data_IF_458964622001
#
_entry.id   IF_458964622001
#
_cell.length_a   1.000
_cell.length_b   1.000
_cell.length_c   1.000
_cell.angle_alpha   90.00
_cell.angle_beta   90.00
_cell.angle_gamma   90.00
#
_symmetry.space_group_name_H-M   'P 1'
#
loop_
_entity.id
_entity.type
_entity.pdbx_description
1 polymer ?
#
# COMPACT_ATOMS: atom_id res chain seq x y z
N UNK A 1 -2.46 7.47 -52.33
CA UNK A 1 -1.87 6.91 -51.66
C UNK A 1 -2.60 6.06 -50.54
N UNK A 2 -2.77 5.32 -50.73
CA UNK A 2 -3.20 4.02 -49.67
C UNK A 2 -2.99 4.12 -48.35
N UNK A 3 -3.55 4.47 -47.16
CA UNK A 3 -2.52 4.48 -45.82
C UNK A 3 -3.01 2.77 -45.21
N UNK A 4 -1.91 1.70 -45.17
CA UNK A 4 -2.88 0.24 -44.88
C UNK A 4 -2.79 0.45 -43.12
N UNK A 5 -3.96 0.30 -42.66
CA UNK A 5 -3.98 0.44 -40.83
C UNK A 5 -3.50 -1.23 -40.83
N UNK A 6 -2.37 -1.51 -40.12
CA UNK A 6 -2.03 -2.43 -39.59
C UNK A 6 -2.64 -2.91 -38.35
N UNK A 7 -3.97 -3.60 -38.68
CA UNK A 7 -4.60 -4.18 -37.27
C UNK A 7 -4.00 -5.32 -36.18
N UNK A 8 -3.43 -5.00 -35.70
CA UNK A 8 -2.58 -6.05 -34.58
C UNK A 8 -3.73 -6.85 -33.91
N UNK A 9 -4.16 -7.97 -34.31
CA UNK A 9 -4.94 -8.46 -33.05
C UNK A 9 -4.21 -9.55 -32.38
N UNK A 10 -3.83 -9.14 -31.26
CA UNK A 10 -3.88 -10.09 -29.66
C UNK A 10 -4.56 -10.95 -29.66
N UNK A 11 -3.89 -12.21 -30.35
CA UNK A 11 -5.02 -13.40 -29.83
C UNK A 11 -5.45 -13.43 -28.31
N UNK A 12 -6.30 -13.06 -28.17
CA UNK A 12 -6.29 -13.32 -25.83
C UNK A 12 -6.93 -14.82 -26.33
N UNK A 13 -6.16 -15.29 -25.87
CA UNK A 13 -5.93 -16.67 -25.87
C UNK A 13 -7.37 -17.03 -24.14
N UNK A 14 -7.91 -17.56 -23.96
CA UNK A 14 -9.36 -17.36 -22.91
C UNK A 14 -8.93 -18.90 -22.21
N UNK A 15 -7.91 -18.43 -21.58
CA UNK A 15 -8.09 -20.02 -20.42
C UNK A 15 -9.06 -20.17 -19.95
N UNK A 16 -10.32 -20.49 -20.12
CA UNK A 16 -11.22 -20.72 -19.32
C UNK A 16 -10.54 -21.36 -17.69
N UNK A 17 -9.64 -20.75 -17.24
CA UNK A 17 -9.67 -21.72 -15.70
C UNK A 17 -11.51 -21.05 -14.85
N UNK A 18 -11.96 -21.89 -14.45
CA UNK A 18 -13.38 -21.79 -13.87
C UNK A 18 -12.85 -21.17 -12.49
N UNK A 19 -13.72 -19.77 -12.07
CA UNK A 19 -13.39 -18.72 -11.27
C UNK A 19 -12.36 -17.46 -10.91
N UNK A 20 -11.35 -17.13 -12.12
CA UNK A 20 -10.42 -16.41 -12.77
C UNK A 20 -10.94 -15.54 -13.44
N UNK A 21 -11.22 -13.77 -12.78
CA UNK A 21 -11.08 -12.72 -13.66
C UNK A 21 -10.37 -11.86 -13.50
N UNK A 22 -9.58 -11.75 -14.24
CA UNK A 22 -8.13 -10.91 -14.90
C UNK A 22 -8.96 -10.18 -15.48
N UNK A 23 -8.29 -8.42 -15.27
CA UNK A 23 -8.34 -6.97 -16.24
C UNK A 23 -7.26 -6.48 -15.86
N UNK A 24 -6.91 -5.98 -17.34
CA UNK A 24 -5.34 -4.90 -16.86
C UNK A 24 -6.60 -3.61 -17.16
N UNK A 25 -6.09 -2.78 -15.78
CA UNK A 25 -6.54 -1.29 -15.33
C UNK A 25 -5.37 -0.43 -15.64
N UNK A 26 -5.75 0.84 -16.17
CA UNK A 26 -4.18 1.67 -15.88
C UNK A 26 -4.37 2.06 -14.70
N UNK A 27 -3.32 1.90 -13.97
CA UNK A 27 -2.72 2.93 -12.80
C UNK A 27 -2.68 4.07 -12.54
N UNK A 28 -2.78 4.82 -11.66
CA UNK A 28 -1.73 6.21 -11.57
C UNK A 28 -0.07 6.21 -12.00
N UNK A 29 0.11 6.22 -13.05
CA UNK A 29 1.20 6.40 -13.47
C UNK A 29 1.74 5.82 -14.47
N UNK A 30 2.72 5.44 -15.22
CA UNK A 30 2.68 4.09 -16.43
C UNK A 30 2.90 2.97 -16.52
N UNK A 31 3.01 2.29 -15.25
CA UNK A 31 2.20 0.72 -14.85
C UNK A 31 0.94 0.22 -15.41
N UNK A 32 0.80 -0.20 -15.86
CA UNK A 32 -0.60 -0.99 -16.21
C UNK A 32 -0.49 -2.41 -15.02
N UNK A 33 -1.50 -2.55 -14.30
CA UNK A 33 -1.85 -3.54 -13.56
C UNK A 33 -2.67 -4.44 -13.95
N UNK A 34 -2.82 -5.61 -13.01
CA UNK A 34 -3.56 -6.97 -13.83
C UNK A 34 -4.45 -7.40 -12.51
N UNK A 35 -5.34 -6.90 -12.22
CA UNK A 35 -6.33 -6.91 -11.11
C UNK A 35 -7.10 -8.44 -11.68
N UNK A 36 -6.87 -8.91 -10.63
CA UNK A 36 -7.49 -10.51 -10.44
C UNK A 36 -8.23 -10.82 -9.05
N UNK A 37 -9.12 -11.39 -9.32
CA UNK A 37 -9.76 -12.09 -8.01
C UNK A 37 -10.07 -13.55 -7.91
N UNK A 38 -9.13 -14.51 -7.20
CA UNK A 38 -9.01 -15.82 -7.26
C UNK A 38 -9.37 -15.99 -5.85
N UNK A 39 -10.19 -17.55 -6.16
CA UNK A 39 -11.39 -17.86 -4.89
C UNK A 39 -10.08 -18.80 -4.27
N UNK A 40 -9.37 -19.25 -4.33
CA UNK A 40 -8.49 -20.56 -3.92
C UNK A 40 -6.75 -20.08 -4.07
N UNK A 41 -6.25 -20.67 -2.58
CA UNK A 41 -4.64 -20.12 -2.82
C UNK A 41 -4.03 -20.87 -3.77
N UNK A 42 -4.44 -22.49 -4.55
CA UNK A 42 -4.34 -22.70 -5.25
C UNK A 42 -4.28 -22.27 -7.02
N UNK A 43 -5.36 -21.84 -7.08
CA UNK A 43 -5.38 -20.59 -8.18
C UNK A 43 -4.58 -19.64 -8.73
N UNK A 44 -4.37 -19.12 -7.07
CA UNK A 44 -3.27 -18.13 -7.09
C UNK A 44 -2.04 -18.23 -7.56
N UNK A 45 -1.40 -19.56 -6.75
CA UNK A 45 -0.27 -20.12 -6.87
C UNK A 45 0.23 -20.47 -8.65
N UNK A 46 -0.85 -21.07 -9.16
CA UNK A 46 -1.02 -20.59 -10.53
C UNK A 46 -1.04 -19.31 -11.82
N UNK A 47 -1.47 -18.30 -11.11
CA UNK A 47 -1.62 -16.80 -11.14
C UNK A 47 0.05 -16.65 -11.10
N UNK A 48 0.66 -16.86 -10.46
CA UNK A 48 1.91 -16.49 -9.64
C UNK A 48 2.38 -17.00 -10.86
N UNK A 49 2.57 -18.00 -11.45
CA UNK A 49 3.54 -19.41 -12.10
C UNK A 49 3.48 -18.64 -13.30
N UNK A 50 1.85 -17.89 -13.79
CA UNK A 50 1.68 -17.38 -15.05
C UNK A 50 2.64 -16.32 -15.11
N UNK A 51 2.59 -15.74 -14.10
CA UNK A 51 3.77 -14.04 -14.33
C UNK A 51 4.82 -14.63 -13.63
N UNK A 52 5.61 -15.88 -14.04
CA UNK A 52 6.34 -16.08 -13.38
C UNK A 52 7.06 -15.06 -12.10
N UNK A 53 6.34 -15.57 -10.91
CA UNK A 53 6.34 -14.43 -9.86
C UNK A 53 6.79 -15.20 -8.87
N UNK A 54 8.17 -14.89 -8.51
CA UNK A 54 8.68 -15.51 -7.08
C UNK A 54 9.84 -14.91 -6.43
N UNK A 55 9.57 -14.74 -4.98
CA UNK A 55 10.67 -13.83 -4.24
C UNK A 55 11.65 -13.52 -4.05
N UNK A 56 12.37 -15.49 -4.94
CA UNK A 56 13.78 -15.31 -4.76
C UNK A 56 14.08 -15.15 -6.19
N UNK A 57 13.81 -14.48 -7.05
CA UNK A 57 13.94 -13.83 -8.31
C UNK A 57 13.51 -12.82 -8.77
N UNK A 58 13.34 -11.48 -7.19
CA UNK A 58 12.78 -10.73 -8.35
C UNK A 58 14.08 -9.20 -9.03
N UNK A 59 14.87 -9.91 -9.29
CA UNK A 59 15.63 -8.77 -9.98
C UNK A 59 15.27 -7.78 -11.01
N UNK A 60 13.92 -8.90 -11.70
CA UNK A 60 13.48 -8.08 -12.92
C UNK A 60 12.11 -7.17 -13.00
N UNK A 61 12.01 -7.09 -11.37
CA UNK A 61 10.65 -6.40 -10.54
C UNK A 61 9.74 -7.14 -10.21
N UNK A 62 9.00 -6.39 -9.97
CA UNK A 62 7.78 -7.48 -9.26
C UNK A 62 5.95 -7.51 -10.02
N UNK A 63 6.10 -8.51 -10.52
CA UNK A 63 4.44 -8.19 -11.57
C UNK A 63 3.73 -7.21 -10.79
N UNK A 64 3.00 -6.64 -11.78
CA UNK A 64 2.10 -5.06 -11.06
C UNK A 64 0.73 -6.27 -10.53
N UNK A 65 0.47 -7.14 -9.78
CA UNK A 65 -0.72 -8.50 -10.22
C UNK A 65 -1.31 -7.67 -8.66
N UNK A 66 -2.30 -7.33 -8.91
CA UNK A 66 -3.17 -6.71 -7.63
C UNK A 66 -4.46 -7.77 -7.70
N UNK A 67 -4.17 -8.63 -6.32
CA UNK A 67 -5.16 -9.52 -5.62
C UNK A 67 -6.35 -8.34 -5.13
N UNK A 68 -7.39 -8.34 -5.51
CA UNK A 68 -8.53 -7.89 -4.71
C UNK A 68 -8.21 -7.91 -3.56
N UNK A 69 -8.85 -9.43 -3.07
CA UNK A 69 -9.07 -10.10 -2.05
C UNK A 69 -8.64 -11.37 -1.50
N UNK A 70 -7.84 -11.57 -0.25
CA UNK A 70 -7.06 -13.32 -0.19
C UNK A 70 -8.06 -14.33 0.19
N UNK A 71 -7.52 -15.32 -0.69
CA UNK A 71 -8.14 -16.12 -0.92
C UNK A 71 -8.64 -16.86 0.53
N UNK A 72 -10.49 -17.40 0.55
CA UNK A 72 -10.77 -17.81 1.81
C UNK A 72 -9.82 -18.99 2.67
N UNK A 73 -9.55 -19.60 1.39
CA UNK A 73 -8.62 -21.15 2.18
C UNK A 73 -7.33 -20.81 1.97
N UNK A 74 -6.78 -19.51 2.30
CA UNK A 74 -5.36 -19.88 3.20
C UNK A 74 -4.96 -20.43 4.14
N UNK A 75 -5.76 -20.61 4.90
CA UNK A 75 -5.60 -21.14 6.47
C UNK A 75 -5.42 -22.64 5.94
N UNK A 76 -5.57 -23.26 4.99
CA UNK A 76 -5.65 -24.33 4.62
C UNK A 76 -4.04 -24.98 4.39
N UNK A 77 -3.57 -23.74 4.28
CA UNK A 77 -1.93 -24.10 4.00
C UNK A 77 -1.51 -24.93 4.93
N UNK A 78 -1.27 -25.85 5.30
CA UNK A 78 -0.51 -26.74 6.61
C UNK A 78 1.21 -26.42 6.62
N UNK A 79 2.01 -25.64 5.45
CA UNK A 79 3.21 -25.61 5.37
C UNK A 79 3.21 -23.77 5.80
N UNK A 80 3.88 -23.70 6.89
CA UNK A 80 3.87 -22.37 7.57
C UNK A 80 4.76 -21.30 6.21
N UNK A 81 5.52 -21.61 5.86
CA UNK A 81 6.34 -20.83 4.97
C UNK A 81 6.34 -20.52 3.70
N UNK A 82 5.16 -21.61 3.16
CA UNK A 82 4.54 -21.53 1.65
C UNK A 82 3.35 -20.28 2.03
N UNK A 83 2.60 -20.63 3.23
CA UNK A 83 1.47 -19.81 3.60
C UNK A 83 2.03 -18.08 3.38
N UNK A 84 3.36 -18.16 4.43
CA UNK A 84 4.05 -16.67 4.54
C UNK A 84 4.09 -16.25 3.44
N UNK A 85 5.23 -16.64 1.97
CA UNK A 85 5.36 -16.70 1.04
C UNK A 85 4.16 -16.29 0.12
N UNK A 86 3.16 -17.10 0.06
CA UNK A 86 2.17 -16.70 -0.46
C UNK A 86 1.48 -15.25 -0.33
N UNK A 87 0.89 -15.08 1.40
CA UNK A 87 0.78 -13.89 1.55
C UNK A 87 1.75 -12.14 1.47
N UNK A 88 3.16 -12.62 1.48
CA UNK A 88 4.28 -11.44 0.78
C UNK A 88 3.79 -11.42 -0.62
N UNK A 89 3.46 -12.67 -1.28
CA UNK A 89 3.30 -12.21 -3.27
C UNK A 89 2.37 -11.61 -3.45
N UNK A 90 1.43 -11.14 -2.56
CA UNK A 90 -0.18 -10.63 -2.48
C UNK A 90 -0.12 -9.10 -2.16
N UNK A 91 0.77 -9.11 -1.09
CA UNK A 91 0.93 -7.65 -0.64
C UNK A 91 1.97 -6.78 -1.11
N UNK A 92 3.14 -7.22 -1.65
CA UNK A 92 4.29 -6.94 -2.24
C UNK A 92 3.86 -5.84 -3.03
N UNK A 93 3.28 -6.10 -4.26
CA UNK A 93 2.47 -5.35 -5.55
C UNK A 93 1.74 -4.48 -5.07
N UNK A 94 1.18 -4.23 -3.91
CA UNK A 94 0.15 -3.39 -3.72
C UNK A 94 0.82 -2.65 -3.22
N UNK A 95 1.97 -3.15 -2.10
CA UNK A 95 2.62 -1.70 -1.30
C UNK A 95 3.37 -0.76 -2.36
N UNK A 96 3.75 -1.83 -3.27
CA UNK A 96 4.71 -0.64 -3.83
C UNK A 96 4.08 -0.17 -5.50
N UNK A 97 2.88 -0.20 -5.41
CA UNK A 97 1.51 0.43 -6.32
C UNK A 97 1.34 1.60 -5.26
N UNK A 98 0.79 1.58 -4.04
CA UNK A 98 0.54 2.48 -3.63
C UNK A 98 1.77 3.64 -2.97
N UNK A 99 3.12 3.24 -3.11
CA UNK A 99 4.04 3.46 -2.95
C UNK A 99 4.81 4.65 -4.16
N UNK A 100 4.32 4.23 -5.24
CA UNK A 100 4.30 4.57 -6.49
C UNK A 100 3.52 6.04 -6.91
N UNK A 101 2.07 5.78 -6.27
CA UNK A 101 1.61 7.15 -6.34
C UNK A 101 1.81 8.25 -5.23
N UNK A 102 2.14 7.86 -4.49
CA UNK A 102 3.04 8.43 -3.14
C UNK A 102 4.19 9.28 -4.02
N UNK A 103 4.97 8.54 -4.87
CA UNK A 103 5.91 9.85 -5.02
C UNK A 103 5.43 9.99 -6.28
N UNK A 104 4.49 9.90 -7.07
CA UNK A 104 4.06 10.75 -8.26
C UNK A 104 3.44 12.13 -7.46
N UNK A 105 2.90 11.99 -6.76
CA UNK A 105 2.14 13.11 -5.71
C UNK A 105 3.24 13.71 -4.79
N UNK A 106 4.44 13.17 -4.70
CA UNK A 106 5.53 14.07 -4.02
C UNK A 106 6.45 14.86 -5.01
N UNK A 107 6.57 14.58 -6.71
CA UNK A 107 7.16 14.94 -7.89
C UNK A 107 6.18 15.77 -8.06
N UNK A 108 4.76 16.09 -8.23
CA UNK A 108 3.74 16.67 -8.11
C UNK A 108 3.90 18.75 -7.15
N UNK A 109 4.05 17.92 -5.56
CA UNK A 109 4.71 18.66 -4.80
C UNK A 109 5.88 19.64 -4.92
N UNK A 110 6.98 19.06 -5.38
CA UNK A 110 8.00 19.18 -5.73
C UNK A 110 8.20 20.22 -6.80
N UNK A 111 7.84 19.95 -8.04
CA UNK A 111 7.20 20.60 -8.91
C UNK A 111 6.35 22.37 -8.76
N UNK A 112 5.07 22.11 -7.57
CA UNK A 112 4.56 23.18 -7.26
C UNK A 112 6.03 23.97 -6.20
N UNK A 113 6.63 23.38 -5.82
CA UNK A 113 7.45 24.46 -4.84
C UNK A 113 8.43 25.11 -5.70
N UNK A 114 8.59 24.54 -6.71
CA UNK A 114 9.67 25.28 -7.72
C UNK A 114 9.02 26.02 -8.35
N UNK A 115 7.74 26.09 -9.03
CA UNK A 115 7.25 26.94 -9.73
C UNK A 115 6.90 28.31 -8.94
N UNK A 116 6.39 28.16 -7.59
CA UNK A 116 6.55 29.22 -6.37
C UNK A 116 7.48 29.82 -6.03
N UNK A 117 8.73 28.77 -6.15
CA UNK A 117 9.92 29.99 -5.63
C UNK A 117 10.79 31.09 -7.18
N UNK A 118 10.39 30.24 -8.13
CA UNK A 118 10.34 31.35 -9.39
C UNK A 118 9.88 31.93 -9.91
N UNK A 119 8.38 31.86 -9.99
CA UNK A 119 7.36 32.85 -9.95
C UNK A 119 6.37 34.06 -9.30
N UNK A 120 6.55 33.26 -7.60
CA UNK A 120 6.08 33.74 -6.83
C UNK A 120 4.55 33.28 -6.85
N UNK A 121 4.15 33.16 -7.74
CA UNK A 121 2.63 32.62 -7.84
C UNK A 121 2.31 31.08 -8.39
N UNK A 122 1.37 30.44 -8.30
CA UNK A 122 0.52 29.27 -8.49
C UNK A 122 -0.62 29.45 -9.88
N UNK A 123 -0.19 28.63 -10.23
CA UNK A 123 -1.66 28.48 -11.54
C UNK A 123 -2.76 27.97 -10.80
N UNK A 124 -3.86 28.01 -11.18
CA UNK A 124 -5.19 27.34 -10.80
C UNK A 124 -4.92 25.89 -10.64
N UNK A 125 -4.71 25.06 -11.30
CA UNK A 125 -4.26 24.11 -11.52
C UNK A 125 -3.66 23.02 -10.61
N UNK A 126 -2.41 23.85 -10.18
CA UNK A 126 -1.85 23.58 -9.35
C UNK A 126 -2.13 24.33 -7.48
N UNK A 127 -2.96 25.36 -7.62
CA UNK A 127 -3.93 25.59 -6.38
C UNK A 127 -4.84 24.44 -6.50
N UNK A 128 -5.73 24.00 -6.93
CA UNK A 128 -6.38 22.63 -7.05
C UNK A 128 -5.87 21.41 -6.69
N UNK A 129 -4.53 21.34 -6.89
CA UNK A 129 -3.57 19.98 -6.64
C UNK A 129 -3.39 20.22 -4.96
N UNK A 130 -2.79 21.21 -5.10
CA UNK A 130 -2.28 21.45 -3.67
C UNK A 130 -3.57 21.66 -2.52
N UNK A 131 -4.53 21.96 -2.72
CA UNK A 131 -5.55 21.82 -1.82
C UNK A 131 -6.31 19.98 -1.53
N UNK A 132 -6.42 19.40 -2.59
CA UNK A 132 -6.64 18.21 -2.89
C UNK A 132 -5.46 17.06 -1.53
N UNK A 133 -4.11 17.89 -2.11
CA UNK A 133 -2.51 17.05 -1.53
C UNK A 133 -3.31 17.28 0.26
N UNK A 134 -3.72 18.79 0.64
CA UNK A 134 -3.62 18.86 1.91
C UNK A 134 -5.10 18.44 2.24
N UNK A 135 -6.14 18.27 1.46
CA UNK A 135 -7.32 17.56 2.53
C UNK A 135 -6.77 16.24 2.97
N UNK A 136 -6.23 14.99 1.54
CA UNK A 136 -6.08 14.01 2.01
C UNK A 136 -5.11 14.11 2.70
N UNK A 137 -3.80 14.68 2.87
CA UNK A 137 -2.69 14.73 4.34
C UNK A 137 -3.10 15.09 5.25
N UNK A 138 -3.97 15.52 5.43
CA UNK A 138 -4.52 16.53 6.71
C UNK A 138 -3.64 17.62 6.71
N UNK A 139 -3.38 18.34 6.13
CA UNK A 139 -2.83 19.54 6.76
C UNK A 139 -3.68 20.84 6.18
N UNK A 140 -3.99 21.78 7.31
CA UNK A 140 -4.63 22.60 7.43
C UNK A 140 -4.72 23.87 6.30
N UNK A 141 -4.73 24.56 5.23
CA UNK A 141 -4.21 25.27 4.51
C UNK A 141 -4.80 27.02 5.24
N UNK A 142 -5.90 26.84 5.96
CA UNK A 142 -6.08 28.42 6.60
C UNK A 142 -5.12 28.51 8.02
N UNK A 143 -4.51 27.84 8.56
CA UNK A 143 -3.37 28.46 9.17
C UNK A 143 -2.26 28.25 8.97
N UNK A 144 -1.69 27.82 7.56
CA UNK A 144 -0.12 27.96 6.90
C UNK A 144 -0.50 29.08 6.28
N UNK A 145 1.09 29.39 5.47
CA UNK A 145 1.21 30.19 4.40
C UNK A 145 1.26 29.09 3.54
N UNK A 146 1.55 29.25 1.83
CA UNK A 146 1.56 28.01 0.90
C UNK A 146 2.89 27.81 1.04
N UNK A 147 4.30 27.89 0.94
CA UNK A 147 5.14 27.71 1.27
C UNK A 147 5.14 26.49 2.69
N UNK A 148 4.96 27.06 3.93
CA UNK A 148 4.51 26.18 4.89
C UNK A 148 4.53 24.81 4.50
N UNK A 149 2.95 24.77 3.98
CA UNK A 149 1.62 23.76 3.50
C UNK A 149 2.58 22.97 2.96
N UNK A 150 3.66 23.60 1.42
CA UNK A 150 3.98 22.60 1.16
C UNK A 150 5.36 21.67 1.56
N UNK A 151 6.07 22.56 1.97
CA UNK A 151 7.17 21.82 3.03
C UNK A 151 6.37 20.56 4.27
N UNK A 152 5.15 20.76 4.77
CA UNK A 152 4.41 20.27 5.33
C UNK A 152 3.87 18.85 4.68
N UNK A 153 3.76 19.07 3.37
CA UNK A 153 3.13 18.33 2.79
C UNK A 153 4.08 17.15 2.53
N UNK A 154 5.36 17.77 1.84
CA UNK A 154 6.52 16.79 1.39
C UNK A 154 7.29 15.94 2.32
N UNK A 155 7.07 16.14 3.82
CA UNK A 155 7.27 15.46 5.15
C UNK A 155 6.47 14.37 5.30
N UNK A 156 4.94 14.71 4.61
CA UNK A 156 3.71 13.98 4.69
C UNK A 156 3.80 12.87 3.91
N UNK A 157 3.95 13.29 2.67
CA UNK A 157 4.02 12.41 1.23
C UNK A 157 4.83 11.87 1.14
N UNK A 158 5.73 10.60 1.48
CA UNK A 158 6.19 10.00 1.19
C UNK A 158 6.16 8.46 1.63
N UNK A 159 7.63 7.44 0.78
CA UNK A 159 6.79 5.91 0.67
C UNK A 159 6.81 5.48 1.93
N UNK A 160 6.09 4.10 2.49
CA UNK A 160 6.42 3.67 3.85
C UNK A 160 7.27 2.27 3.18
N UNK A 161 8.58 2.03 4.07
CA UNK A 161 9.11 1.32 3.66
C UNK A 161 8.30 -0.28 3.34
N UNK A 162 9.20 -0.91 2.55
CA UNK A 162 7.98 -2.42 2.24
C UNK A 162 8.22 -3.59 2.94
N UNK A 163 9.62 -3.54 3.71
CA UNK A 163 9.58 -4.46 5.18
C UNK A 163 8.99 -4.58 5.83
N UNK A 164 8.60 -2.61 6.35
CA UNK A 164 8.14 -2.35 7.39
C UNK A 164 6.23 -2.42 7.37
N UNK A 165 5.72 -2.04 6.25
CA UNK A 165 4.47 -2.40 5.50
C UNK A 165 3.99 -4.00 5.52
N UNK A 166 4.92 -4.80 5.50
CA UNK A 166 5.13 -6.22 5.14
C UNK A 166 4.19 -7.23 6.71
N UNK A 167 5.60 -6.48 7.39
CA UNK A 167 5.85 -6.85 8.29
C UNK A 167 4.72 -6.79 9.65
N UNK A 168 3.62 -5.81 9.31
CA UNK A 168 2.54 -4.64 10.01
C UNK A 168 1.62 -5.14 9.72
N UNK A 169 1.54 -5.38 8.43
CA UNK A 169 0.10 -6.52 7.67
C UNK A 169 0.13 -8.44 8.24
N UNK A 170 1.31 -8.58 8.27
CA UNK A 170 1.66 -9.92 8.54
C UNK A 170 1.31 -9.98 10.31
N UNK A 171 1.70 -8.70 11.03
CA UNK A 171 1.21 -9.02 12.12
C UNK A 171 -0.19 -8.99 12.57
N UNK A 172 -1.13 -7.77 12.51
CA UNK A 172 -2.30 -7.55 12.18
C UNK A 172 -3.69 -7.86 11.63
N UNK A 173 -3.19 -8.86 10.44
CA UNK A 173 -4.05 -9.92 9.53
C UNK A 173 -3.46 -11.36 10.01
N UNK A 174 -3.19 -11.48 11.19
CA UNK A 174 -2.69 -12.96 11.27
C UNK A 174 -2.18 -13.85 9.65
N UNK A 175 -1.07 -13.55 9.36
CA UNK A 175 -0.66 -14.11 7.66
C UNK A 175 -2.16 -13.52 6.55
N UNK A 176 -2.64 -12.72 6.81
CA UNK A 176 -3.90 -13.06 6.26
C UNK A 176 -5.15 -13.97 6.59
N UNK A 177 -4.95 -14.62 7.51
CA UNK A 177 -6.15 -15.60 7.88
C UNK A 177 -7.09 -15.06 8.63
N UNK A 178 -7.28 -13.96 9.37
CA UNK A 178 -7.90 -12.88 9.95
C UNK A 178 -9.38 -12.88 9.69
N UNK A 179 -10.51 -12.90 10.77
CA UNK A 179 -11.84 -12.93 10.06
C UNK A 179 -11.92 -11.22 9.32
N UNK A 180 -11.43 -10.30 10.02
CA UNK A 180 -11.34 -8.97 9.56
C UNK A 180 -10.58 -9.27 8.01
N UNK A 181 -9.70 -9.30 7.63
CA UNK A 181 -8.74 -9.89 6.76
C UNK A 181 -9.91 -10.15 5.53
N UNK A 182 -10.32 -11.30 5.77
CA UNK A 182 -11.35 -12.34 4.69
C UNK A 182 -12.41 -11.33 4.64
N UNK A 183 -13.60 -11.42 5.64
CA UNK A 183 -14.64 -10.33 5.43
C UNK A 183 -14.88 -8.79 5.36
N UNK A 184 -13.99 -8.43 5.43
CA UNK A 184 -13.80 -6.83 5.08
C UNK A 184 -12.29 -6.44 4.43
N UNK A 185 -11.72 -7.00 3.78
CA UNK A 185 -10.56 -6.47 3.43
C UNK A 185 -9.59 -6.08 4.16
N UNK A 186 -9.66 -6.10 5.90
CA UNK A 186 -8.64 -5.31 6.50
C UNK A 186 -7.68 -6.15 6.85
N UNK A 187 -6.49 -5.35 6.22
CA UNK A 187 -5.07 -6.19 6.52
C UNK A 187 -4.48 -5.50 7.99
N UNK A 188 -4.84 -4.25 8.06
CA UNK A 188 -3.99 -3.27 9.32
C UNK A 188 -4.81 -3.38 10.71
N UNK A 189 -5.85 -3.89 10.67
CA UNK A 189 -6.87 -3.40 11.79
C UNK A 189 -7.44 -2.22 12.23
N UNK A 190 -7.97 -1.26 10.90
CA UNK A 190 -8.05 -0.43 10.95
C UNK A 190 -9.52 0.08 11.30
N UNK A 191 -10.26 0.81 12.36
CA UNK A 191 -10.97 1.50 12.71
C UNK A 191 -11.78 2.45 12.07
N UNK A 192 -12.88 2.21 11.81
CA UNK A 192 -14.29 3.52 11.93
C UNK A 192 -15.50 3.75 12.51
N UNK A 193 -15.45 5.53 13.41
CA UNK A 193 -16.18 6.00 14.08
C UNK A 193 -17.48 6.52 13.11
N UNK A 194 -17.92 5.75 11.57
CA UNK A 194 -18.95 6.09 11.06
C UNK A 194 -19.39 4.86 11.06
N UNK A 195 -20.74 4.75 12.02
CA UNK A 195 -21.84 3.80 11.92
C UNK A 195 -22.36 3.18 10.37
N UNK A 196 -21.98 2.13 10.19
CA UNK A 196 -22.26 1.63 8.86
C UNK A 196 -21.20 1.10 7.88
N UNK A 197 -19.81 1.91 7.92
CA UNK A 197 -19.21 1.58 7.09
C UNK A 197 -18.35 0.61 7.28
N UNK A 198 -18.16 -0.36 8.55
CA UNK A 198 -17.51 -1.30 9.39
C UNK A 198 -18.59 -2.73 9.74
N UNK A 199 -17.30 -3.20 10.45
CA UNK A 199 -18.30 -4.62 11.24
C UNK A 199 -18.02 -4.54 12.62
N UNK A 200 -19.08 -4.64 13.02
CA UNK A 200 -19.26 -3.96 14.73
C UNK A 200 -18.28 -5.57 15.26
N UNK A 201 -17.27 -5.11 16.16
CA UNK A 201 -16.63 -6.80 16.89
C UNK A 201 -17.48 -6.96 18.02
N UNK A 202 -17.01 -8.21 18.13
CA UNK A 202 -17.97 -8.99 19.07
C UNK A 202 -17.73 -8.88 20.02
N UNK A 203 -18.45 -8.31 21.04
CA UNK A 203 -17.87 -7.86 22.51
C UNK A 203 -17.98 -6.43 22.80
N UNK A 204 -18.44 -5.39 21.68
CA UNK A 204 -18.27 -3.88 21.74
C UNK A 204 -19.08 -3.60 22.56
N UNK A 205 -18.28 -2.54 23.88
CA UNK A 205 -19.50 -2.56 25.24
C UNK A 205 -21.01 -1.29 24.59
N UNK A 206 -21.61 -1.92 25.01
CA UNK A 206 -23.18 -0.32 24.98
C UNK A 206 -22.71 1.09 24.88
N UNK A 207 -23.22 1.73 23.90
CA UNK A 207 -22.75 3.22 23.45
C UNK A 207 -21.06 3.41 22.89
N UNK A 208 -20.71 2.34 23.11
CA UNK A 208 -19.49 2.33 21.50
C UNK A 208 -19.92 2.31 20.31
N UNK A 209 -19.32 3.35 19.74
CA UNK A 209 -19.65 3.38 18.09
C UNK A 209 -18.78 3.14 16.80
N UNK A 210 -17.73 2.25 17.66
CA UNK A 210 -16.44 1.93 16.64
C UNK A 210 -16.58 0.71 15.86
N UNK A 211 -16.40 0.83 14.87
CA UNK A 211 -16.42 -0.92 14.09
C UNK A 211 -15.13 -0.66 13.39
N UNK A 212 -15.07 -1.94 12.74
CA UNK A 212 -13.81 -2.60 11.97
C UNK A 212 -14.17 -2.21 10.61
N UNK A 213 -13.18 -0.84 9.78
CA UNK A 213 -13.01 -0.82 8.69
C UNK A 213 -13.64 -1.71 7.59
N UNK A 214 -14.59 -1.29 6.55
CA UNK A 214 -14.24 -2.34 5.74
C UNK A 214 -13.96 -1.61 4.67
N UNK A 215 -13.44 -2.60 3.78
CA UNK A 215 -12.74 -1.82 2.72
C UNK A 215 -12.88 -2.74 1.14
N UNK A 216 -13.08 -1.57 -0.09
CA UNK A 216 -13.71 -2.62 -1.07
C UNK A 216 -12.53 -3.72 -1.68
N UNK A 217 -11.42 -3.37 -1.57
CA UNK A 217 -9.96 -4.62 -1.73
C UNK A 217 -9.17 -4.02 -0.84
N UNK A 218 -8.41 -5.40 -1.11
CA UNK A 218 -6.79 -5.40 -0.37
C UNK A 218 -5.99 -3.96 -0.68
N UNK A 219 -5.84 -3.77 -1.53
CA UNK A 219 -5.74 -2.17 -2.17
C UNK A 219 -6.10 -0.98 -1.26
N UNK A 220 -7.34 -1.02 -1.18
CA UNK A 220 -7.80 0.42 -0.57
C UNK A 220 -7.21 0.14 1.08
N UNK A 221 -7.19 -0.76 1.64
CA UNK A 221 -6.87 -1.10 2.77
C UNK A 221 -5.58 -0.69 3.11
N UNK A 222 -3.91 -1.19 1.93
CA UNK A 222 -2.71 -0.53 1.94
C UNK A 222 -2.62 0.67 1.97
N UNK A 223 -3.50 1.49 0.66
CA UNK A 223 -4.03 2.70 0.91
C UNK A 223 -3.96 3.99 2.06
N UNK A 224 -5.21 3.44 2.88
CA UNK A 224 -5.91 3.48 4.17
C UNK A 224 -4.67 3.68 4.83
N UNK A 225 -3.75 2.56 5.19
CA UNK A 225 -2.74 2.52 5.88
C UNK A 225 -1.49 3.53 5.74
N UNK A 226 -1.33 3.84 4.59
CA UNK A 226 -0.41 3.98 4.11
C UNK A 226 -0.68 5.95 4.72
N UNK A 227 -1.81 6.53 4.16
CA UNK A 227 -2.36 7.49 4.43
C UNK A 227 -2.68 8.09 5.81
N UNK A 228 -2.79 6.73 6.90
CA UNK A 228 -2.80 6.93 7.92
C UNK A 228 -1.15 7.41 8.40
N UNK A 229 -0.44 6.64 8.48
CA UNK A 229 1.08 6.86 9.08
C UNK A 229 1.69 8.17 8.43
N UNK A 230 1.14 8.61 7.06
CA UNK A 230 1.58 10.07 6.73
C UNK A 230 0.74 11.32 6.85
N UNK A 231 -0.60 10.74 7.85
CA UNK A 231 -0.90 12.16 7.86
C UNK A 231 -1.13 12.34 8.93
N UNK A 232 -1.66 11.07 10.35
CA UNK A 232 -1.97 11.15 11.70
C UNK A 232 -1.25 11.60 12.73
N UNK A 233 -1.76 12.61 13.63
CA UNK A 233 -0.88 13.22 14.50
C UNK A 233 -0.09 12.00 15.54
N UNK A 234 -0.90 11.01 15.53
CA UNK A 234 -0.02 10.23 17.02
C UNK A 234 0.98 9.49 15.76
N UNK A 235 1.54 9.55 14.60
CA UNK A 235 2.60 8.88 13.71
C UNK A 235 4.12 10.18 13.75
N UNK A 236 3.82 11.47 13.92
CA UNK A 236 4.57 12.55 13.79
C UNK A 236 5.97 11.74 13.79
N UNK A 237 6.04 11.07 15.56
CA UNK A 237 7.73 9.91 15.53
C UNK A 237 7.96 9.67 14.43
N UNK A 238 7.25 8.95 13.75
CA UNK A 238 7.39 8.01 12.53
C UNK A 238 8.16 8.78 11.46
N UNK A 239 6.85 10.03 10.85
CA UNK A 239 7.56 11.08 10.05
C UNK A 239 8.95 11.86 9.64
N UNK A 240 9.14 12.17 11.35
CA UNK A 240 10.12 12.90 12.00
C UNK A 240 11.76 11.51 11.63
N UNK A 241 11.67 10.55 12.24
CA UNK A 241 12.69 9.64 11.65
C UNK A 241 12.84 9.31 10.57
N UNK A 242 11.74 9.12 9.38
CA UNK A 242 11.56 9.09 8.10
C UNK A 242 12.95 10.58 7.18
N UNK A 243 12.33 11.85 7.90
CA UNK A 243 12.86 12.44 7.46
C UNK A 243 14.30 12.32 7.39
N UNK A 244 14.67 11.86 8.79
CA UNK A 244 16.17 12.04 9.13
C UNK A 244 16.79 10.72 7.66
N UNK A 245 15.97 9.81 7.47
CA UNK A 245 16.87 9.01 7.01
C UNK A 245 16.86 9.34 5.27
N UNK A 246 15.95 10.13 4.99
CA UNK A 246 15.48 10.75 3.84
C UNK A 246 16.71 11.43 3.09
N UNK A 247 17.99 11.67 3.88
CA UNK A 247 19.09 12.28 3.70
C UNK A 247 19.96 11.50 2.31
N UNK A 248 19.60 10.80 1.47
CA UNK A 248 20.13 9.95 0.11
C UNK A 248 20.29 8.41 1.09
N UNK A 249 20.15 7.82 1.54
CA UNK A 249 20.19 6.59 2.41
C UNK A 249 18.46 5.71 2.03
N UNK A 250 18.93 4.47 1.98
CA UNK A 250 17.63 4.04 1.95
C UNK A 250 17.16 3.64 3.07
N UNK A 251 15.63 4.12 3.21
CA UNK A 251 14.35 3.74 4.53
C UNK A 251 14.72 2.59 5.33
N UNK A 252 15.21 2.77 6.36
CA UNK A 252 14.93 1.28 7.23
C UNK A 252 13.99 1.05 7.78
N UNK A 253 13.38 0.32 7.72
CA UNK A 253 11.61 -0.29 8.24
C UNK A 253 12.14 -0.74 9.41
N UNK A 254 13.36 -1.11 10.19
CA UNK A 254 13.50 -1.56 11.35
C UNK A 254 13.66 -0.64 12.36
N UNK A 255 14.15 0.53 11.95
CA UNK A 255 14.53 2.09 12.52
C UNK A 255 13.38 2.87 12.47
N UNK A 256 12.60 2.65 11.58
CA UNK A 256 11.54 3.59 11.07
C UNK A 256 9.87 2.77 12.33
N UNK A 257 10.18 1.44 12.54
CA UNK A 257 9.32 1.17 13.80
C UNK A 257 9.26 1.27 15.08
N UNK A 258 10.46 2.48 15.04
CA UNK A 258 10.52 2.97 16.73
C UNK A 258 9.63 4.02 16.54
N UNK A 259 9.14 4.67 15.52
CA UNK A 259 8.09 5.78 15.17
C UNK A 259 6.90 5.51 15.44
N UNK A 260 6.72 4.03 15.60
CA UNK A 260 5.35 3.65 16.05
C UNK A 260 4.76 3.00 17.46
N UNK A 261 5.40 3.71 18.51
CA UNK A 261 4.77 3.24 19.64
C UNK A 261 3.55 3.32 20.02
N UNK A 262 2.54 4.47 19.53
CA UNK A 262 1.18 4.63 19.32
C UNK A 262 0.40 3.62 18.57
N UNK A 263 1.24 2.79 17.58
CA UNK A 263 0.20 1.63 16.40
C UNK A 263 -0.44 0.90 18.15
N UNK A 264 0.31 0.40 18.48
CA UNK A 264 -0.75 -0.77 19.50
C UNK A 264 -0.16 0.31 21.01
N UNK A 265 -1.51 -0.94 22.13
CA UNK A 265 -1.67 -0.21 23.70
C UNK A 265 -0.23 -1.11 24.03
N UNK A 266 0.36 -2.21 23.55
CA UNK A 266 1.64 -2.56 23.63
C UNK A 266 2.65 -1.98 23.72
N UNK A 267 3.00 -0.55 22.96
CA UNK A 267 4.34 0.66 23.02
C UNK A 267 5.56 -0.75 22.08
N UNK A 268 6.55 -0.56 22.90
CA UNK A 268 7.71 -1.31 22.43
C UNK A 268 7.40 -2.10 22.25
N UNK A 269 6.82 -3.00 23.15
CA UNK A 269 6.83 -4.74 22.97
C UNK A 269 6.13 -4.95 21.48
N UNK A 270 5.32 -3.86 20.75
CA UNK A 270 4.82 -4.23 19.16
C UNK A 270 5.76 -3.69 18.48
N UNK A 271 7.01 -2.56 18.55
CA UNK A 271 7.84 -2.64 18.33
C UNK A 271 8.86 -3.60 17.78
N UNK A 272 9.24 -4.19 19.04
CA UNK A 272 10.25 -5.48 18.91
C UNK A 272 9.55 -6.48 18.13
N UNK A 273 8.87 -6.92 18.39
CA UNK A 273 8.04 -7.76 17.92
C UNK A 273 8.07 -7.62 15.97
N UNK A 274 7.82 -5.99 15.61
CA UNK A 274 7.82 -5.57 14.18
C UNK A 274 9.13 -5.64 13.71
N UNK A 275 10.22 -5.38 14.57
CA UNK A 275 11.14 -5.33 13.91
C UNK A 275 11.79 -6.61 14.17
N UNK A 276 11.17 -7.62 14.96
CA UNK A 276 11.42 -9.24 14.48
C UNK A 276 10.93 -9.80 13.81
N UNK A 277 9.93 -9.57 13.36
CA UNK A 277 9.19 -10.14 12.07
C UNK A 277 10.11 -9.23 10.65
N UNK A 278 10.29 -8.45 11.14
CA UNK A 278 10.91 -8.03 9.58
C UNK A 278 12.59 -8.36 9.55
N UNK A 279 13.00 -8.53 11.03
CA UNK A 279 14.76 -10.05 10.66
C UNK A 279 14.68 -11.31 10.49
N UNK A 280 13.27 -12.27 11.02
CA UNK A 280 12.96 -13.25 11.20
C UNK A 280 12.12 -14.23 9.30
N UNK A 281 11.69 -12.82 8.91
CA UNK A 281 11.36 -13.09 7.69
C UNK A 281 12.18 -12.89 6.15
N UNK A 282 13.27 -12.16 6.80
CA UNK A 282 14.84 -11.45 5.77
C UNK A 282 13.95 -10.86 4.55
N UNK A 283 12.83 -9.25 5.50
CA UNK A 283 11.98 -8.90 4.45
C UNK A 283 13.00 -7.33 4.13
N UNK A 284 13.91 -7.28 4.65
CA UNK A 284 14.93 -6.21 4.03
C UNK A 284 15.68 -6.32 2.98
N UNK A 285 15.44 -7.40 2.69
CA UNK A 285 15.83 -8.32 0.93
C UNK A 285 14.94 -7.57 -0.11
N UNK A 286 13.82 -6.79 0.16
CA UNK A 286 12.68 -6.68 -0.11
C UNK A 286 12.59 -4.86 -0.80
N UNK A 287 13.91 -4.26 0.28
CA UNK A 287 13.83 -2.71 0.46
C UNK A 287 13.49 -1.80 -1.20
N UNK A 288 14.60 -2.30 -2.11
CA UNK A 288 14.87 -2.06 -3.00
C UNK A 288 14.21 -2.82 -4.60
N UNK A 289 13.20 -2.88 -3.88
CA UNK A 289 12.04 -3.80 -5.36
C UNK A 289 11.21 -2.79 -5.81
N UNK A 290 11.15 -2.96 -7.12
CA UNK A 290 9.98 -2.12 -7.82
C UNK A 290 9.52 -2.80 -8.75
N UNK A 291 8.33 -2.36 -9.21
CA UNK A 291 7.07 -3.04 -10.01
C UNK A 291 7.78 -2.81 -11.56
N UNK A 292 7.96 -4.36 -12.18
CA UNK A 292 8.15 -4.68 -13.40
C UNK A 292 6.78 -3.94 -14.65
N UNK A 293 7.59 -3.00 -15.45
CA UNK A 293 6.58 -2.58 -16.72
C UNK A 293 6.48 -3.47 -17.18
N UNK A 294 4.99 -3.84 -17.99
CA UNK A 294 4.86 -5.20 -18.67
C UNK A 294 4.78 -4.69 -20.12
N UNK A 295 5.42 -5.88 -20.92
CA UNK A 295 5.76 -5.47 -22.13
C UNK A 295 4.53 -5.63 -23.12
#
# INVERSE_FOLDING_TARGET
MKAKYILSTMLLLSLLLAGCRERVVPAHGETDVIVTTVPSYQGLQETFNLYNYQLDRIGDGVPPLVVEKMPEDLYRIAEVETRKRIFFKILLPLILLVNDEILAEREQLLAIQQELEESGTLSPEQVNTLEALASRYRVNLEKEETSRTIELLLRRANIIPVDLALAQAANESAWGTSRFTLVANNLFGQWTFIPGQGIVPEGRPEGEIYEVRKFPTLYDSVRSYADNLNSHNAYQPFRSLRAVQNTGEELDGIVLAEGLLSYSIRGEDYVREIQAMIRQNNLQRLRDVSLRKME
#
